data_IF_292322447906
#
_entry.id   IF_292322447906
#
_cell.length_a   1.000
_cell.length_b   1.000
_cell.length_c   1.000
_cell.angle_alpha   90.00
_cell.angle_beta   90.00
_cell.angle_gamma   90.00
#
_symmetry.space_group_name_H-M   'P 1'
#
loop_
_entity.id
_entity.type
_entity.pdbx_description
1 polymer ?
#
# COMPACT_ATOMS: atom_id res chain seq x y z
N UNK A 1 9.30 2.41 76.34
CA UNK A 1 9.10 1.34 75.46
C UNK A 1 8.39 1.38 73.69
N UNK A 2 8.26 2.65 74.04
CA UNK A 2 7.67 3.32 73.05
C UNK A 2 8.72 4.29 71.35
N UNK A 3 9.90 4.08 71.89
CA UNK A 3 10.96 4.26 70.84
C UNK A 3 11.49 3.40 70.09
N UNK A 4 11.44 2.22 70.34
CA UNK A 4 12.15 1.13 69.61
C UNK A 4 10.73 0.24 68.65
N UNK A 5 9.68 0.94 69.09
CA UNK A 5 8.61 0.31 68.26
C UNK A 5 8.19 1.13 66.58
N UNK A 6 9.07 2.33 66.99
CA UNK A 6 9.00 3.40 65.55
C UNK A 6 10.09 2.99 64.45
N UNK A 7 11.48 2.16 65.01
CA UNK A 7 12.92 2.07 64.41
C UNK A 7 12.34 0.57 63.30
N UNK A 8 11.36 -0.50 64.11
CA UNK A 8 11.08 -1.32 63.87
C UNK A 8 10.13 -1.72 62.41
N UNK A 9 9.53 -0.54 62.37
CA UNK A 9 8.17 -0.24 61.24
C UNK A 9 9.22 0.12 60.35
N UNK A 10 10.21 1.15 60.24
CA UNK A 10 11.01 1.16 59.12
C UNK A 10 11.57 0.91 58.37
N UNK A 11 12.23 -0.58 59.17
CA UNK A 11 13.22 -1.42 58.85
C UNK A 11 12.53 -2.59 57.81
N UNK A 12 10.85 -2.64 57.66
CA UNK A 12 10.38 -3.26 57.40
C UNK A 12 9.63 -2.83 56.33
N UNK A 13 9.32 -1.74 56.25
CA UNK A 13 9.48 -0.50 55.20
C UNK A 13 9.99 -1.02 54.01
N UNK A 14 11.32 -0.91 54.33
CA UNK A 14 12.50 -1.01 53.40
C UNK A 14 12.26 -2.27 52.70
N UNK A 15 12.71 -3.46 53.14
CA UNK A 15 12.38 -4.99 52.31
C UNK A 15 11.36 -5.06 51.28
N UNK A 16 10.80 -4.20 50.78
CA UNK A 16 9.43 -4.01 50.19
C UNK A 16 9.81 -2.84 48.69
N UNK A 17 10.95 -2.89 48.33
CA UNK A 17 11.19 -2.23 47.43
C UNK A 17 12.31 -2.90 46.49
N UNK A 18 12.32 -4.01 46.49
CA UNK A 18 12.52 -5.54 45.54
C UNK A 18 12.31 -6.27 44.52
N UNK A 19 10.69 -5.88 44.89
CA UNK A 19 9.65 -6.85 43.49
C UNK A 19 10.26 -5.56 42.16
N UNK A 20 11.42 -5.55 42.16
CA UNK A 20 11.19 -5.67 40.12
C UNK A 20 10.56 -6.73 39.99
N UNK A 21 9.33 -6.89 39.64
CA UNK A 21 8.39 -7.80 38.77
C UNK A 21 9.47 -7.53 37.29
N UNK A 22 9.70 -8.15 36.92
CA UNK A 22 10.13 -8.73 35.84
C UNK A 22 8.70 -9.40 35.28
N UNK A 23 8.21 -8.39 34.46
CA UNK A 23 6.87 -8.83 34.26
C UNK A 23 7.18 -9.86 32.77
N UNK A 24 6.78 -11.18 33.10
CA UNK A 24 7.44 -12.22 32.49
C UNK A 24 5.69 -12.07 31.60
N UNK A 25 6.21 -11.80 30.59
CA UNK A 25 4.96 -11.15 29.57
C UNK A 25 4.30 -12.98 29.26
N UNK A 26 3.17 -13.60 30.08
CA UNK A 26 2.96 -14.29 30.10
C UNK A 26 1.68 -14.74 28.44
N UNK A 27 2.10 -15.02 27.61
CA UNK A 27 1.32 -15.30 26.31
C UNK A 27 0.01 -15.82 26.50
N UNK A 28 -0.89 -15.61 26.67
CA UNK A 28 -1.98 -16.44 26.61
C UNK A 28 -2.74 -17.04 25.78
N UNK A 29 -2.45 -18.48 25.58
CA UNK A 29 -3.38 -19.66 25.16
C UNK A 29 -4.62 -19.49 24.76
N UNK A 30 -5.03 -19.10 23.53
CA UNK A 30 -5.94 -19.05 22.67
C UNK A 30 -6.95 -20.09 22.22
N UNK A 31 -6.04 -20.29 21.20
CA UNK A 31 -6.33 -21.81 20.42
C UNK A 31 -5.42 -22.39 20.26
N UNK A 32 -5.82 -24.13 19.84
CA UNK A 32 -4.55 -24.97 19.22
C UNK A 32 -5.19 -25.27 17.82
N UNK A 33 -4.72 -25.52 16.59
CA UNK A 33 -5.05 -26.22 15.96
C UNK A 33 -3.56 -26.95 15.38
N UNK A 34 -4.13 -28.58 14.77
CA UNK A 34 -3.29 -29.50 14.70
C UNK A 34 -1.93 -29.37 15.37
N UNK A 35 -2.12 -29.16 16.65
CA UNK A 35 -0.74 -29.07 17.83
C UNK A 35 -0.18 -27.89 17.85
N UNK A 36 -0.32 -26.82 17.04
CA UNK A 36 0.55 -25.52 17.09
C UNK A 36 -0.57 -24.71 17.98
N UNK A 37 -0.19 -23.99 19.29
CA UNK A 37 -0.55 -23.02 19.94
C UNK A 37 -0.82 -21.35 18.99
N UNK A 38 -1.91 -21.10 19.08
CA UNK A 38 -2.33 -19.69 18.59
C UNK A 38 -2.60 -18.68 19.92
N UNK A 39 -1.72 -18.00 19.67
CA UNK A 39 -1.49 -17.00 21.46
C UNK A 39 -2.68 -15.60 21.08
N UNK A 40 -2.88 -14.95 22.08
CA UNK A 40 -3.26 -13.39 22.35
C UNK A 40 -2.15 -12.69 21.75
N UNK A 41 -1.16 -12.11 21.34
CA UNK A 41 0.06 -11.69 20.88
C UNK A 41 -0.66 -11.98 19.41
N UNK A 42 -0.43 -13.07 18.52
CA UNK A 42 -1.51 -13.81 17.13
C UNK A 42 -2.84 -12.81 16.90
N UNK A 43 -3.35 -12.74 17.92
CA UNK A 43 -4.35 -12.03 17.31
C UNK A 43 -4.13 -10.44 17.22
N UNK A 44 -3.21 -10.14 18.52
CA UNK A 44 -3.52 -8.93 18.53
C UNK A 44 -2.83 -7.89 17.14
N UNK A 45 -1.52 -8.82 16.84
CA UNK A 45 -0.67 -8.49 15.59
C UNK A 45 -1.84 -8.75 14.27
N UNK A 46 -2.36 -9.73 14.05
CA UNK A 46 -3.52 -9.86 13.20
C UNK A 46 -4.71 -8.36 12.84
N UNK A 47 -4.85 -7.85 14.16
CA UNK A 47 -5.56 -6.67 14.30
C UNK A 47 -4.93 -5.83 13.72
N UNK A 48 -3.55 -5.74 14.11
CA UNK A 48 -2.60 -4.67 13.68
C UNK A 48 -2.02 -4.47 12.38
N UNK A 49 -2.36 -5.74 11.87
CA UNK A 49 -1.25 -5.86 10.68
C UNK A 49 -1.06 -5.20 9.95
N UNK A 50 -0.16 -3.83 9.56
CA UNK A 50 -0.67 -2.89 9.05
C UNK A 50 -0.44 -3.18 7.40
N UNK A 51 0.30 -4.56 7.31
CA UNK A 51 0.43 -4.97 5.60
C UNK A 51 -0.44 -5.83 4.96
N UNK A 52 -1.50 -5.83 5.68
CA UNK A 52 -2.69 -6.10 5.01
C UNK A 52 -3.49 -5.11 4.34
N UNK A 53 -3.92 -5.08 3.54
CA UNK A 53 -4.77 -4.38 3.13
C UNK A 53 -6.27 -3.65 3.92
N UNK A 54 -5.88 -2.10 4.43
CA UNK A 54 -6.49 -1.62 5.77
C UNK A 54 -8.63 -2.20 5.59
N UNK A 55 -8.80 -2.54 4.17
CA UNK A 55 -10.00 -3.37 4.23
C UNK A 55 -10.25 -4.76 4.75
N UNK A 56 -9.60 -5.39 4.22
CA UNK A 56 -9.10 -6.70 5.17
C UNK A 56 -8.68 -7.21 6.42
N UNK A 57 -8.28 -6.31 7.20
CA UNK A 57 -8.36 -6.13 8.39
C UNK A 57 -9.50 -7.04 9.81
N UNK A 58 -8.97 -7.69 9.88
CA UNK A 58 -9.56 -8.46 11.29
C UNK A 58 -10.80 -6.95 12.28
N UNK A 59 -11.62 -6.68 12.06
CA UNK A 59 -12.42 -5.62 13.21
C UNK A 59 -12.94 -6.41 14.87
N UNK A 60 -12.36 -7.53 14.86
CA UNK A 60 -13.10 -8.30 16.17
C UNK A 60 -12.07 -9.30 16.32
N UNK A 61 -11.75 -9.49 18.00
CA UNK A 61 -10.81 -10.66 18.22
C UNK A 61 -11.56 -11.88 17.88
N UNK A 62 -12.90 -12.38 17.35
CA UNK A 62 -12.97 -13.75 16.82
C UNK A 62 -12.76 -13.68 15.15
N UNK A 63 -12.62 -12.39 14.15
CA UNK A 63 -12.20 -12.31 13.42
C UNK A 63 -10.42 -12.61 13.09
N UNK A 64 -10.30 -11.98 14.28
CA UNK A 64 -8.41 -12.33 14.26
C UNK A 64 -8.05 -13.76 14.57
N UNK A 65 -9.02 -14.32 15.31
CA UNK A 65 -9.10 -16.06 15.03
C UNK A 65 -8.86 -16.50 14.41
N UNK A 66 -9.98 -16.41 13.70
CA UNK A 66 -10.30 -16.88 12.42
C UNK A 66 -9.11 -16.60 11.40
N UNK A 67 -8.76 -15.50 11.19
CA UNK A 67 -7.57 -15.14 10.02
C UNK A 67 -5.93 -16.08 10.73
N UNK A 68 -5.60 -16.30 12.17
CA UNK A 68 -4.80 -16.87 12.22
C UNK A 68 -4.75 -18.16 11.92
N UNK A 69 -6.22 -18.82 12.34
CA UNK A 69 -6.44 -20.19 12.18
C UNK A 69 -5.95 -20.06 10.58
N UNK A 70 -6.47 -19.43 9.95
CA UNK A 70 -6.85 -19.72 8.48
C UNK A 70 -4.98 -19.78 7.74
N UNK A 71 -4.84 -18.62 8.35
CA UNK A 71 -2.84 -18.43 8.09
C UNK A 71 -2.19 -19.87 8.59
N UNK A 72 -2.16 -20.55 9.73
CA UNK A 72 -1.75 -21.26 10.23
C UNK A 72 -1.70 -22.43 9.42
N UNK A 73 -3.43 -22.64 8.71
CA UNK A 73 -3.75 -24.01 7.65
C UNK A 73 -2.90 -23.86 6.46
N UNK A 74 -2.85 -22.58 5.83
CA UNK A 74 -1.95 -22.36 4.97
C UNK A 74 -0.48 -23.08 5.20
N UNK A 75 -0.06 -22.09 6.20
CA UNK A 75 1.87 -22.72 6.04
C UNK A 75 2.14 -24.11 6.49
N UNK A 76 0.96 -25.13 7.29
CA UNK A 76 1.11 -26.29 7.61
C UNK A 76 1.07 -26.71 5.69
N UNK A 77 0.34 -26.37 5.17
CA UNK A 77 0.05 -26.91 3.77
C UNK A 77 1.41 -26.22 2.42
N UNK A 78 1.56 -25.16 2.79
CA UNK A 78 2.99 -25.05 2.18
C UNK A 78 3.92 -25.89 2.75
N UNK A 79 4.73 -26.23 4.09
CA UNK A 79 5.50 -26.71 4.83
C UNK A 79 5.38 -28.05 3.95
N UNK A 80 3.92 -28.99 3.71
CA UNK A 80 3.62 -30.37 3.25
C UNK A 80 4.27 -30.53 1.99
N UNK A 81 3.84 -29.60 1.20
CA UNK A 81 4.43 -29.40 -0.15
C UNK A 81 6.15 -28.94 -0.37
N UNK A 82 6.53 -28.95 1.06
CA UNK A 82 8.47 -28.78 0.96
C UNK A 82 8.78 -27.45 0.45
N UNK A 83 8.03 -26.30 0.98
CA UNK A 83 7.81 -25.45 0.08
C UNK A 83 8.39 -24.34 1.36
N UNK A 84 9.87 -23.78 1.36
CA UNK A 84 10.63 -22.61 2.52
C UNK A 84 11.16 -21.89 1.75
N UNK A 85 11.50 -20.86 2.39
CA UNK A 85 12.46 -19.53 1.95
C UNK A 85 13.74 -19.87 2.31
N UNK A 86 14.39 -19.24 1.41
CA UNK A 86 16.09 -19.05 1.86
C UNK A 86 16.50 -18.07 1.85
N UNK A 87 17.77 -17.74 2.10
CA UNK A 87 18.46 -16.68 2.59
C UNK A 87 18.25 -15.50 1.74
N UNK A 88 18.58 -16.09 0.83
CA UNK A 88 18.30 -15.12 -0.51
C UNK A 88 17.90 -14.51 -1.23
N UNK A 89 16.33 -15.29 -1.05
CA UNK A 89 14.87 -14.94 -1.31
C UNK A 89 14.38 -13.93 -0.21
N UNK A 90 14.65 -14.22 1.33
CA UNK A 90 14.33 -12.86 2.60
C UNK A 90 14.91 -11.89 2.39
N UNK A 91 16.16 -12.34 1.90
CA UNK A 91 17.04 -10.65 1.63
C UNK A 91 16.98 -9.87 0.47
N UNK A 92 16.52 -10.07 -0.75
CA UNK A 92 15.70 -9.54 -1.89
C UNK A 92 14.38 -8.93 -1.00
N UNK A 93 13.62 -9.70 -0.99
CA UNK A 93 12.39 -8.96 -0.04
C UNK A 93 11.96 -7.76 1.08
N UNK A 94 13.43 -8.05 1.91
CA UNK A 94 14.10 -7.17 2.74
C UNK A 94 14.21 -6.16 2.08
N UNK A 95 15.36 -6.20 1.22
CA UNK A 95 15.71 -5.02 0.54
C UNK A 95 14.77 -4.33 -0.13
N UNK A 96 13.70 -4.67 -0.70
CA UNK A 96 12.65 -4.35 -1.34
C UNK A 96 11.46 -3.56 -0.42
N UNK A 97 11.58 -4.17 0.64
CA UNK A 97 10.82 -3.37 1.98
C UNK A 97 11.51 -1.87 2.22
N UNK A 98 13.05 -2.53 2.50
CA UNK A 98 13.45 -1.15 2.71
C UNK A 98 13.37 -0.12 2.11
N UNK A 99 13.53 -0.06 0.48
CA UNK A 99 13.43 0.76 -0.42
C UNK A 99 12.22 1.43 -0.34
N UNK A 100 11.57 1.04 0.14
CA UNK A 100 10.20 1.67 0.47
C UNK A 100 9.96 3.11 1.62
N UNK A 101 11.23 2.46 2.56
CA UNK A 101 11.87 3.88 3.54
C UNK A 101 12.69 4.49 3.51
N UNK A 102 13.08 6.34 3.65
CA UNK A 102 14.16 6.89 3.40
C UNK A 102 15.42 6.41 3.64
N UNK A 103 15.49 5.10 4.74
CA UNK A 103 16.52 4.98 5.36
C UNK A 103 16.21 3.28 6.69
N UNK A 104 17.29 2.50 6.78
CA UNK A 104 17.15 1.67 7.74
C UNK A 104 16.76 1.97 9.09
N UNK A 105 16.74 3.48 9.49
CA UNK A 105 16.54 3.84 10.96
C UNK A 105 15.66 3.59 10.72
N UNK A 106 14.46 4.75 9.83
CA UNK A 106 13.43 4.79 9.51
C UNK A 106 12.54 3.33 9.99
N UNK A 107 13.22 2.61 9.02
CA UNK A 107 12.60 1.44 9.44
C UNK A 107 12.23 0.84 10.38
N UNK A 108 13.55 1.19 11.63
CA UNK A 108 13.74 -0.06 12.72
C UNK A 108 12.92 1.45 13.57
N UNK A 109 12.76 2.60 13.85
CA UNK A 109 11.56 3.20 14.31
C UNK A 109 10.23 2.94 14.16
N UNK A 110 9.96 2.69 12.71
CA UNK A 110 8.79 2.16 12.54
C UNK A 110 8.42 1.19 13.12
N UNK A 111 9.53 0.28 13.24
CA UNK A 111 9.17 -1.37 13.42
C UNK A 111 9.18 -0.98 15.31
N UNK A 112 9.88 -0.50 15.78
CA UNK A 112 9.58 -0.06 17.72
C UNK A 112 8.46 0.46 17.84
N UNK A 113 7.92 1.73 16.88
CA UNK A 113 6.64 2.11 17.28
C UNK A 113 5.28 1.01 16.99
N UNK A 114 5.49 0.03 16.44
CA UNK A 114 4.77 -1.21 16.10
C UNK A 114 4.55 -2.63 17.29
N UNK A 115 6.24 -2.24 18.29
CA UNK A 115 6.40 -3.30 19.08
C UNK A 115 6.95 -4.62 18.57
N UNK A 116 7.46 -4.08 16.82
CA UNK A 116 7.86 -5.13 16.33
C UNK A 116 9.70 -4.87 15.89
N UNK A 117 10.03 -6.53 16.51
CA UNK A 117 11.21 -6.78 16.37
C UNK A 117 11.40 -6.76 14.62
N UNK A 118 13.08 -6.66 14.31
CA UNK A 118 13.40 -7.10 12.92
C UNK A 118 12.82 -8.83 12.58
N UNK A 119 13.33 -8.90 13.68
CA UNK A 119 13.12 -10.66 13.59
C UNK A 119 12.06 -11.36 13.29
N UNK A 120 10.82 -10.87 14.18
CA UNK A 120 9.43 -10.64 13.89
C UNK A 120 9.22 -10.29 12.42
N UNK A 121 10.14 -9.60 11.84
CA UNK A 121 9.53 -8.86 10.37
C UNK A 121 9.74 -9.82 9.63
N UNK A 122 11.09 -10.09 9.76
CA UNK A 122 11.80 -11.46 8.60
C UNK A 122 10.81 -12.48 8.57
N UNK A 123 10.10 -13.08 10.14
CA UNK A 123 9.74 -14.42 10.07
C UNK A 123 8.20 -14.24 9.58
N UNK A 124 7.33 -12.87 9.74
CA UNK A 124 6.47 -12.93 9.37
C UNK A 124 6.41 -12.43 7.24
N UNK A 125 7.57 -12.24 7.26
CA UNK A 125 7.95 -12.25 5.61
C UNK A 125 8.18 -13.72 5.43
N UNK A 126 8.73 -13.95 5.70
CA UNK A 126 9.43 -15.44 5.55
C UNK A 126 7.86 -16.92 5.07
N UNK A 127 6.97 -16.42 5.97
CA UNK A 127 6.06 -16.93 6.26
C UNK A 127 4.77 -16.42 4.65
N UNK A 128 5.02 -15.10 4.51
CA UNK A 128 4.03 -14.43 3.73
C UNK A 128 4.62 -15.34 2.20
N UNK A 129 6.08 -15.21 2.31
CA UNK A 129 6.77 -16.04 1.02
C UNK A 129 6.62 -17.47 0.92
N UNK A 130 6.08 -18.00 1.98
CA UNK A 130 6.17 -19.53 1.47
C UNK A 130 4.37 -19.81 1.34
N UNK A 131 3.31 -18.88 1.40
CA UNK A 131 2.20 -18.76 1.50
C UNK A 131 1.74 -18.76 -0.02
N UNK A 132 2.85 -17.84 -0.16
CA UNK A 132 2.32 -16.97 -1.97
C UNK A 132 3.01 -18.15 -3.01
N UNK A 133 4.32 -18.51 -2.53
CA UNK A 133 5.41 -19.74 -3.34
C UNK A 133 3.69 -20.67 -3.71
N UNK A 134 3.30 -21.50 -2.15
CA UNK A 134 2.10 -22.34 -2.00
C UNK A 134 1.44 -22.19 -3.30
N UNK A 135 0.53 -21.03 -3.38
CA UNK A 135 -0.19 -20.65 -3.68
C UNK A 135 -0.32 -20.46 -5.63
N UNK A 136 0.76 -19.56 -5.78
CA UNK A 136 1.50 -19.79 -6.86
C UNK A 136 1.41 -21.09 -7.68
N UNK A 137 2.34 -22.11 -6.33
CA UNK A 137 2.02 -23.40 -6.97
C UNK A 137 1.11 -24.30 -7.39
N UNK A 138 0.20 -24.40 -6.54
CA UNK A 138 -1.10 -24.95 -6.36
C UNK A 138 -1.95 -24.27 -7.02
N UNK A 139 -2.69 -23.41 -7.74
CA UNK A 139 -3.19 -22.70 -8.21
C UNK A 139 -3.14 -21.65 -9.58
N UNK A 140 -1.97 -21.36 -9.50
CA UNK A 140 -1.32 -20.55 -10.54
C UNK A 140 -0.91 -21.07 -11.92
N UNK A 141 -0.85 -22.39 -12.21
CA UNK A 141 -0.17 -23.26 -13.37
C UNK A 141 -1.42 -23.74 -13.81
N UNK A 142 -3.06 -23.75 -13.41
CA UNK A 142 -3.99 -24.84 -13.40
C UNK A 142 -5.29 -23.98 -14.59
N UNK A 143 -4.50 -22.68 -14.06
CA UNK A 143 -6.03 -21.71 -15.17
C UNK A 143 -5.79 -21.92 -16.77
N UNK A 144 -6.59 -22.49 -16.96
CA UNK A 144 -6.38 -22.51 -19.25
C UNK A 144 -6.72 -21.00 -19.45
N UNK A 145 -5.88 -20.81 -20.48
CA UNK A 145 -5.97 -19.31 -20.92
C UNK A 145 -7.23 -19.29 -21.75
N UNK A 146 -7.76 -20.79 -22.43
CA UNK A 146 -9.20 -20.06 -22.79
C UNK A 146 -10.21 -20.46 -22.06
N UNK A 147 -10.24 -20.26 -20.71
CA UNK A 147 -11.67 -20.32 -19.89
C UNK A 147 -11.22 -19.25 -19.67
N UNK A 148 -9.97 -18.10 -19.04
CA UNK A 148 -9.70 -17.11 -19.26
C UNK A 148 -10.33 -16.14 -20.61
N UNK A 149 -10.00 -16.02 -21.69
CA UNK A 149 -10.60 -15.51 -22.40
C UNK A 149 -11.88 -15.40 -22.77
N UNK A 150 -12.75 -15.95 -22.94
CA UNK A 150 -14.30 -16.38 -22.67
C UNK A 150 -14.98 -15.89 -21.56
N UNK A 151 -14.33 -16.19 -20.45
CA UNK A 151 -14.74 -15.02 -19.05
C UNK A 151 -14.13 -13.30 -19.30
N UNK A 152 -13.15 -13.39 -19.99
CA UNK A 152 -13.10 -11.75 -20.23
C UNK A 152 -13.62 -11.06 -20.75
N UNK A 153 -13.88 -11.85 -22.27
CA UNK A 153 -14.57 -11.54 -22.76
C UNK A 153 -16.20 -11.26 -22.74
N UNK A 154 -16.74 -12.30 -21.77
CA UNK A 154 -18.17 -12.21 -21.17
C UNK A 154 -17.95 -10.57 -19.97
N UNK A 155 -17.50 -10.61 -19.24
CA UNK A 155 -16.95 -9.55 -18.19
C UNK A 155 -17.00 -8.64 -18.88
N UNK A 156 -16.02 -8.18 -20.25
CA UNK A 156 -15.97 -6.61 -20.99
C UNK A 156 -17.12 -6.46 -21.57
N UNK A 157 -18.02 -7.28 -22.11
CA UNK A 157 -19.02 -7.08 -22.51
C UNK A 157 -20.53 -6.44 -21.52
N UNK A 158 -20.50 -7.31 -20.50
CA UNK A 158 -21.60 -7.36 -19.68
C UNK A 158 -20.78 -6.09 -18.20
N UNK A 159 -19.66 -5.83 -18.38
CA UNK A 159 -19.13 -4.26 -17.55
C UNK A 159 -18.54 -3.09 -18.75
N UNK A 160 -19.15 -3.02 -20.01
CA UNK A 160 -18.41 -2.05 -20.81
C UNK A 160 -18.41 -0.58 -20.47
N UNK A 161 -19.50 -0.57 -19.40
CA UNK A 161 -19.26 1.04 -18.68
C UNK A 161 -18.40 1.14 -17.97
N UNK A 162 -17.65 0.75 -17.48
CA UNK A 162 -16.15 0.67 -16.38
C UNK A 162 -15.72 0.54 -16.89
N UNK A 163 -15.19 0.35 -18.31
CA UNK A 163 -13.48 0.29 -19.16
C UNK A 163 -14.18 1.77 -20.02
N UNK A 164 -13.94 3.04 -19.42
CA UNK A 164 -13.59 3.99 -20.56
C UNK A 164 -12.72 4.80 -20.46
N UNK A 165 -11.94 4.55 -21.72
CA UNK A 165 -10.41 5.44 -21.24
C UNK A 165 -10.68 6.89 -21.08
N UNK A 166 -10.63 7.65 -20.14
CA UNK A 166 -10.72 8.91 -19.68
C UNK A 166 -9.98 9.74 -21.17
N UNK A 167 -10.86 11.16 -21.31
CA UNK A 167 -10.30 12.20 -21.98
C UNK A 167 -8.71 12.43 -21.11
N UNK A 168 -7.61 12.44 -22.37
CA UNK A 168 -6.39 12.46 -21.92
C UNK A 168 -5.80 13.86 -23.08
N UNK A 169 -4.83 14.52 -22.79
CA UNK A 169 -3.89 15.95 -23.23
C UNK A 169 -2.44 15.75 -23.26
N UNK A 170 -2.03 16.01 -24.33
CA UNK A 170 -0.63 16.51 -24.58
C UNK A 170 -0.55 18.22 -24.37
N UNK A 171 0.62 18.51 -23.21
CA UNK A 171 0.62 20.18 -23.10
C UNK A 171 2.27 20.16 -23.70
N UNK A 172 2.43 21.60 -23.49
CA UNK A 172 3.93 21.94 -23.01
C UNK A 172 3.58 23.09 -21.53
N UNK A 173 4.62 22.64 -21.04
CA UNK A 173 4.60 23.74 -20.09
C UNK A 173 5.67 24.54 -19.78
N UNK A 174 5.97 25.29 -18.96
CA UNK A 174 6.53 26.58 -18.69
C UNK A 174 6.59 26.55 -17.16
N UNK A 175 7.23 26.32 -16.23
CA UNK A 175 7.50 26.43 -15.01
C UNK A 175 8.50 27.43 -14.09
N UNK A 176 7.60 28.46 -13.74
CA UNK A 176 8.45 29.77 -12.85
C UNK A 176 8.62 29.39 -11.96
N UNK A 177 9.59 28.50 -11.13
CA UNK A 177 9.60 28.15 -9.43
C UNK A 177 9.60 29.58 -8.44
N UNK A 178 8.68 29.52 -7.86
CA UNK A 178 8.88 30.14 -6.31
C UNK A 178 9.56 29.58 -5.20
N UNK A 179 10.62 30.18 -4.48
CA UNK A 179 10.43 29.72 -2.82
C UNK A 179 9.56 29.75 -2.17
N UNK A 180 9.22 29.00 -1.16
CA UNK A 180 8.71 29.24 0.15
C UNK A 180 9.20 30.78 0.77
N UNK A 181 8.08 31.62 0.88
CA UNK A 181 8.47 32.68 1.76
C UNK A 181 9.44 33.71 0.91
N UNK A 182 9.50 33.31 -0.32
CA UNK A 182 9.54 34.52 -1.30
C UNK A 182 9.12 35.73 -1.17
N UNK A 183 9.93 36.83 -1.23
CA UNK A 183 9.57 38.37 -1.08
C UNK A 183 8.63 39.04 -1.85
N UNK A 184 7.98 39.78 -2.20
CA UNK A 184 7.36 40.69 -2.80
C UNK A 184 8.11 41.23 -3.94
N UNK A 185 9.46 41.73 -3.67
CA UNK A 185 9.98 42.17 -4.78
C UNK A 185 10.50 41.20 -5.82
N UNK A 186 10.72 39.56 -4.85
CA UNK A 186 11.33 38.12 -5.77
C UNK A 186 9.83 37.82 -6.69
N UNK A 187 8.92 37.80 -5.79
CA UNK A 187 7.62 37.45 -6.28
C UNK A 187 7.43 38.11 -8.10
N UNK A 188 7.35 39.98 -7.64
CA UNK A 188 7.28 40.28 -9.01
C UNK A 188 8.31 40.21 -10.25
N UNK A 189 10.00 39.91 -9.69
CA UNK A 189 10.59 39.36 -10.80
C UNK A 189 10.32 38.23 -11.48
N UNK A 190 10.17 37.64 -10.97
CA UNK A 190 9.65 36.10 -11.67
C UNK A 190 8.77 36.24 -12.15
N UNK A 191 7.31 36.85 -11.44
CA UNK A 191 5.89 37.02 -12.37
C UNK A 191 6.71 37.94 -14.06
N UNK A 192 7.24 39.12 -13.71
CA UNK A 192 7.68 40.02 -14.87
C UNK A 192 8.35 38.71 -16.01
N UNK A 193 9.36 37.80 -15.60
CA UNK A 193 9.81 37.09 -15.95
C UNK A 193 8.92 36.01 -17.17
N UNK A 194 8.00 35.69 -16.26
CA UNK A 194 6.80 35.09 -16.83
C UNK A 194 5.91 35.82 -18.28
N UNK A 195 5.54 36.93 -17.81
CA UNK A 195 5.05 38.15 -18.89
C UNK A 195 5.63 38.32 -20.09
N UNK A 196 7.67 38.16 -19.76
CA UNK A 196 8.12 38.98 -20.89
C UNK A 196 8.33 37.17 -22.13
N UNK A 197 8.11 36.08 -21.18
CA UNK A 197 7.79 34.82 -22.00
C UNK A 197 6.56 34.50 -22.66
N UNK A 198 5.71 34.99 -22.02
CA UNK A 198 4.30 35.16 -22.50
C UNK A 198 4.17 35.40 -24.10
N UNK A 199 4.64 36.81 -23.97
CA UNK A 199 4.80 38.08 -25.20
C UNK A 199 5.53 37.60 -26.42
N UNK A 200 6.68 36.97 -26.02
CA UNK A 200 7.69 35.89 -27.15
C UNK A 200 6.98 34.28 -27.55
N UNK A 201 6.43 33.89 -26.61
CA UNK A 201 5.67 32.76 -26.81
C UNK A 201 4.45 33.20 -27.63
N UNK A 202 3.57 33.96 -27.25
CA UNK A 202 3.06 34.47 -29.11
C UNK A 202 3.30 35.25 -30.47
N UNK A 203 4.61 35.47 -30.06
CA UNK A 203 5.40 35.17 -31.52
C UNK A 203 5.72 34.16 -32.04
N UNK A 204 6.10 33.47 -31.16
CA UNK A 204 6.92 31.79 -31.77
C UNK A 204 6.27 31.11 -30.42
N UNK A 205 5.23 30.27 -30.94
CA UNK A 205 4.58 29.36 -29.71
C UNK A 205 5.60 28.25 -29.79
N UNK A 206 6.75 28.01 -29.77
CA UNK A 206 7.64 26.92 -29.53
C UNK A 206 8.74 26.95 -27.99
N UNK A 207 7.76 26.01 -27.45
CA UNK A 207 8.27 26.24 -25.81
C UNK A 207 9.33 25.12 -25.49
N UNK A 208 9.35 24.30 -26.66
CA UNK A 208 10.94 23.55 -26.12
C UNK A 208 11.92 24.06 -26.37
N UNK A 209 11.90 25.37 -26.70
CA UNK A 209 13.41 26.57 -26.77
C UNK A 209 13.77 26.89 -25.35
N UNK A 210 12.90 26.74 -24.20
CA UNK A 210 13.44 27.46 -23.21
C UNK A 210 13.44 25.97 -22.04
N UNK A 211 14.99 26.42 -21.43
CA UNK A 211 15.43 25.15 -20.71
C UNK A 211 14.61 24.85 -19.38
N UNK A 212 13.57 25.43 -19.14
CA UNK A 212 12.25 25.33 -18.22
C UNK A 212 11.11 24.68 -18.48
N UNK A 213 11.38 24.47 -20.18
CA UNK A 213 9.95 23.76 -20.34
C UNK A 213 10.10 21.86 -20.33
N UNK A 214 8.84 21.82 -19.94
CA UNK A 214 8.15 19.85 -20.13
C UNK A 214 7.03 19.84 -21.26
N UNK A 215 7.42 19.00 -21.93
CA UNK A 215 6.60 18.76 -22.92
C UNK A 215 5.68 17.24 -22.17
N UNK A 216 4.97 17.09 -21.93
CA UNK A 216 3.68 16.26 -20.98
C UNK A 216 3.98 14.98 -22.30
N UNK A 217 4.19 13.46 -21.56
CA UNK A 217 2.62 12.33 -22.39
C UNK A 217 1.49 12.76 -22.47
N UNK A 218 0.52 11.80 -22.78
CA UNK A 218 -0.44 12.14 -22.39
C UNK A 218 -1.46 11.51 -21.37
N UNK A 219 -1.70 12.77 -20.76
CA UNK A 219 -2.12 12.55 -18.98
C UNK A 219 -3.77 13.16 -18.90
N UNK A 220 -4.70 12.49 -18.28
CA UNK A 220 -5.49 12.18 -17.66
C UNK A 220 -5.74 13.99 -17.08
N UNK A 221 -6.96 14.52 -17.67
CA UNK A 221 -7.18 15.96 -16.87
C UNK A 221 -6.82 16.00 -14.93
N UNK A 222 -7.41 15.00 -14.63
CA UNK A 222 -7.36 14.58 -13.08
C UNK A 222 -6.12 14.17 -12.87
N UNK A 223 -5.20 14.25 -13.47
CA UNK A 223 -3.93 13.63 -13.31
C UNK A 223 -2.92 15.03 -13.30
N UNK A 224 -3.74 16.22 -13.44
CA UNK A 224 -2.72 17.02 -13.75
C UNK A 224 -2.85 18.00 -12.72
N UNK A 225 -1.12 18.18 -11.92
CA UNK A 225 -0.69 19.27 -10.95
C UNK A 225 0.04 20.39 -11.28
N UNK A 226 -0.26 21.51 -10.22
CA UNK A 226 -1.24 21.67 -9.33
C UNK A 226 -2.35 21.71 -9.91
N UNK A 227 -3.77 21.65 -9.50
CA UNK A 227 -5.22 21.14 -9.69
C UNK A 227 -5.88 22.55 -10.24
N UNK A 228 -4.99 23.43 -9.94
CA UNK A 228 -5.32 24.95 -10.69
C UNK A 228 -4.88 25.08 -12.27
N UNK A 229 -4.07 24.59 -12.40
CA UNK A 229 -3.65 24.04 -14.01
C UNK A 229 -4.80 23.36 -14.79
N UNK A 230 -5.60 22.08 -13.69
CA UNK A 230 -6.70 21.66 -14.47
C UNK A 230 -7.77 22.03 -15.19
N UNK A 231 -8.52 23.13 -14.51
CA UNK A 231 -9.37 24.06 -14.58
C UNK A 231 -9.35 24.53 -15.79
N UNK A 232 -7.63 25.31 -15.86
CA UNK A 232 -7.79 26.07 -17.49
C UNK A 232 -7.76 25.03 -18.29
N UNK A 233 -6.60 24.26 -17.86
CA UNK A 233 -6.58 23.35 -19.74
C UNK A 233 -7.90 22.57 -19.59
N UNK A 234 -8.81 22.54 -18.93
CA UNK A 234 -10.13 21.81 -19.25
C UNK A 234 -11.19 22.46 -20.45
N UNK A 235 -10.88 23.61 -20.07
CA UNK A 235 -11.58 24.99 -21.27
C UNK A 235 -10.36 25.25 -22.41
N UNK A 236 -9.33 24.62 -22.61
CA UNK A 236 -8.55 24.99 -23.91
C UNK A 236 -8.96 24.67 -24.42
N UNK A 237 -8.70 25.11 -25.99
CA UNK A 237 -8.51 24.23 -27.78
C UNK A 237 -6.98 23.83 -27.42
N UNK A 238 -7.09 22.88 -28.50
CA UNK A 238 -5.80 22.74 -29.44
C UNK A 238 -5.37 23.43 -29.71
N UNK A 239 -3.95 23.80 -29.14
CA UNK A 239 -3.02 25.01 -30.21
C UNK A 239 -3.27 26.12 -29.56
N UNK A 240 -3.79 26.39 -28.18
CA UNK A 240 -4.28 27.47 -26.98
C UNK A 240 -2.93 27.35 -26.22
N UNK A 241 -2.47 28.64 -26.20
CA UNK A 241 -1.74 28.85 -24.75
C UNK A 241 -2.34 29.89 -24.28
N UNK A 242 -1.85 29.50 -22.50
CA UNK A 242 -3.01 29.84 -21.56
C UNK A 242 -1.89 31.28 -21.52
N UNK A 243 -2.72 32.18 -20.48
CA UNK A 243 -2.26 33.49 -19.53
C UNK A 243 -1.16 32.78 -18.25
N UNK A 244 -0.78 33.57 -17.83
CA UNK A 244 0.05 33.41 -16.40
C UNK A 244 -1.21 32.54 -15.65
N UNK A 245 -0.83 31.56 -15.20
CA UNK A 245 -1.18 30.90 -14.05
C UNK A 245 -0.62 30.97 -12.82
N UNK A 246 -1.06 31.39 -11.73
CA UNK A 246 -0.55 31.89 -10.46
C UNK A 246 -1.19 30.46 -9.67
N UNK A 247 -0.01 29.62 -9.00
CA UNK A 247 -0.02 28.64 -8.28
C UNK A 247 0.83 28.79 -6.54
N UNK A 248 0.71 28.56 -5.93
CA UNK A 248 1.65 28.26 -4.65
C UNK A 248 3.39 28.23 -4.54
N UNK A 249 3.40 27.12 -5.83
CA UNK A 249 4.56 26.77 -6.51
C UNK A 249 5.43 27.70 -7.03
N UNK A 250 4.88 28.79 -7.74
CA UNK A 250 4.87 29.65 -8.76
C UNK A 250 4.09 29.76 -9.67
N UNK A 251 4.95 30.18 -11.18
CA UNK A 251 3.95 30.45 -11.84
C UNK A 251 4.12 29.57 -13.24
N UNK A 252 2.55 29.12 -14.05
CA UNK A 252 3.09 28.38 -15.57
C UNK A 252 2.31 29.19 -16.83
N UNK A 253 3.08 28.25 -17.23
CA UNK A 253 2.58 28.91 -19.03
C UNK A 253 2.01 27.53 -19.82
N UNK A 254 1.24 27.27 -20.18
CA UNK A 254 0.39 26.09 -20.80
C UNK A 254 0.12 25.97 -22.11
N UNK A 255 0.65 25.51 -23.09
CA UNK A 255 0.08 25.23 -24.50
C UNK A 255 -0.37 24.10 -24.72
N UNK A 256 -1.79 23.62 -25.29
CA UNK A 256 -2.70 22.77 -25.31
C UNK A 256 -2.07 21.89 -26.82
N UNK A 257 -1.41 21.08 -26.73
CA UNK A 257 -0.63 20.26 -28.39
C UNK A 257 -1.61 19.54 -28.51
N UNK A 258 -2.49 18.34 -27.73
CA UNK A 258 -3.35 17.51 -28.58
C UNK A 258 -4.33 17.05 -27.52
N UNK A 259 -5.52 17.00 -27.67
CA UNK A 259 -6.56 16.29 -27.18
C UNK A 259 -7.16 15.43 -27.10
N UNK A 260 -6.99 13.99 -26.65
CA UNK A 260 -8.10 12.55 -27.16
C UNK A 260 -9.39 12.44 -26.26
N UNK A 261 -10.50 12.86 -27.01
CA UNK A 261 -11.88 12.55 -26.35
C UNK A 261 -11.48 10.99 -25.78
N UNK A 262 -12.55 11.10 -24.67
CA UNK A 262 -12.90 10.23 -23.92
C UNK A 262 -13.75 9.06 -24.76
N UNK A 263 -13.31 7.68 -25.06
CA UNK A 263 -13.62 6.46 -25.82
C UNK A 263 -13.82 5.66 -24.90
N UNK A 264 -14.99 4.69 -25.14
CA UNK A 264 -14.88 3.09 -24.68
C UNK A 264 -13.30 2.53 -25.48
N UNK A 265 -12.88 1.79 -24.22
CA UNK A 265 -11.82 1.02 -24.41
C UNK A 265 -12.15 -0.13 -25.46
N UNK A 266 -11.67 -1.21 -26.58
CA UNK A 266 -11.84 -2.12 -26.62
C UNK A 266 -11.29 -3.79 -25.77
N UNK A 267 -11.92 -4.31 -26.20
CA UNK A 267 -11.57 -5.76 -25.88
C UNK A 267 -10.20 -5.77 -25.54
N UNK A 268 -9.28 -6.12 -26.93
CA UNK A 268 -8.04 -5.98 -27.13
C UNK A 268 -7.39 -5.10 -26.05
N UNK A 269 -7.42 -3.69 -25.70
CA UNK A 269 -6.95 -2.95 -25.14
C UNK A 269 -6.85 -3.37 -23.04
N UNK A 270 -7.79 -3.72 -23.07
CA UNK A 270 -7.94 -3.96 -21.74
C UNK A 270 -7.83 -5.55 -21.45
N UNK A 271 -7.77 -6.86 -22.36
CA UNK A 271 -8.13 -7.94 -22.27
C UNK A 271 -6.53 -8.32 -20.85
N UNK A 272 -5.93 -8.35 -21.29
CA UNK A 272 -4.70 -9.02 -20.04
C UNK A 272 -5.30 -8.51 -18.78
N UNK A 273 -5.35 -6.97 -18.63
CA UNK A 273 -5.98 -6.27 -17.38
C UNK A 273 -6.81 -7.30 -16.90
N UNK A 274 -8.04 -7.24 -17.40
CA UNK A 274 -9.18 -8.39 -17.44
C UNK A 274 -9.15 -9.36 -17.02
N UNK A 275 -8.04 -10.53 -17.68
CA UNK A 275 -7.76 -11.72 -17.61
C UNK A 275 -7.12 -12.02 -16.08
N UNK A 276 -6.01 -11.02 -15.69
CA UNK A 276 -5.07 -11.03 -14.22
C UNK A 276 -6.08 -10.46 -13.10
N UNK A 277 -7.41 -10.05 -13.45
CA UNK A 277 -8.41 -9.46 -12.45
C UNK A 277 -9.27 -11.07 -12.54
N UNK A 278 -9.56 -11.40 -13.42
CA UNK A 278 -10.34 -13.01 -13.26
C UNK A 278 -9.49 -14.03 -12.85
N UNK A 279 -8.06 -14.06 -12.87
CA UNK A 279 -7.49 -15.10 -12.87
C UNK A 279 -6.96 -14.60 -11.22
N UNK A 280 -6.86 -14.02 -10.85
CA UNK A 280 -6.42 -12.84 -9.23
C UNK A 280 -7.79 -13.94 -8.63
N UNK A 281 -9.34 -13.48 -8.91
CA UNK A 281 -10.43 -13.60 -8.23
C UNK A 281 -10.35 -15.33 -8.50
N UNK A 282 -10.18 -16.01 -9.43
CA UNK A 282 -10.48 -17.06 -9.29
C UNK A 282 -9.13 -18.20 -8.55
N UNK A 283 -7.90 -17.37 -8.50
CA UNK A 283 -6.84 -18.35 -7.38
C UNK A 283 -7.02 -17.81 -6.19
N UNK A 284 -8.02 -16.99 -5.70
CA UNK A 284 -8.75 -16.70 -4.27
C UNK A 284 -9.89 -17.37 -3.67
N UNK A 285 -10.66 -17.31 -4.99
CA UNK A 285 -11.86 -18.45 -4.68
C UNK A 285 -11.37 -19.92 -4.38
N UNK A 286 -10.26 -20.47 -4.94
CA UNK A 286 -9.95 -21.52 -4.83
C UNK A 286 -9.34 -21.61 -3.60
N UNK A 287 -8.44 -21.11 -3.40
CA UNK A 287 -7.49 -20.96 -2.08
C UNK A 287 -8.57 -20.50 -0.85
N UNK A 288 -9.69 -20.19 -0.94
CA UNK A 288 -10.86 -19.98 0.01
C UNK A 288 -11.02 -21.25 0.20
N UNK A 289 -12.20 -21.60 -0.83
CA UNK A 289 -12.47 -23.36 -0.67
C UNK A 289 -11.62 -24.59 -0.19
N UNK A 290 -9.98 -24.29 -0.55
CA UNK A 290 -9.38 -25.44 -0.16
C UNK A 290 -9.11 -25.01 1.10
N UNK A 291 -8.83 -23.87 1.92
CA UNK A 291 -8.39 -23.43 3.44
C UNK A 291 -9.65 -23.95 4.15
N UNK A 292 -11.25 -23.65 3.39
CA UNK A 292 -12.49 -24.12 3.61
C UNK A 292 -12.55 -25.61 4.67
N UNK A 293 -12.25 -26.26 3.04
CA UNK A 293 -11.95 -27.96 3.72
C UNK A 293 -11.29 -28.40 4.70
N UNK A 294 -9.93 -27.88 4.64
CA UNK A 294 -8.69 -27.93 5.34
C UNK A 294 -9.36 -27.83 6.61
N UNK A 295 -9.87 -26.34 7.10
CA UNK A 295 -10.14 -26.18 8.63
C UNK A 295 -11.29 -27.16 9.11
N UNK A 296 -12.32 -27.85 8.50
CA UNK A 296 -13.32 -28.53 8.63
C UNK A 296 -12.55 -30.43 9.08
N UNK A 297 -11.28 -30.05 8.39
CA UNK A 297 -10.36 -31.74 9.03
C UNK A 297 -9.82 -31.62 9.97
N UNK A 298 -9.26 -30.04 10.45
CA UNK A 298 -8.11 -29.54 11.26
C UNK A 298 -8.26 -29.81 12.60
N UNK A 299 -7.28 -30.40 13.79
CA UNK A 299 -7.70 -30.23 14.96
C UNK A 299 -7.74 -29.41 15.87
N UNK A 300 -8.88 -28.45 15.41
CA UNK A 300 -9.10 -26.91 16.31
C UNK A 300 -9.87 -26.88 17.57
N UNK A 301 -9.07 -26.83 18.94
CA UNK A 301 -9.33 -26.31 20.12
C UNK A 301 -9.42 -25.04 20.69
N UNK A 302 -10.46 -24.44 20.56
CA UNK A 302 -10.45 -22.91 21.54
C UNK A 302 -10.46 -23.03 22.49
N UNK A 303 -9.46 -22.54 23.27
CA UNK A 303 -9.22 -22.58 24.77
C UNK A 303 -9.54 -21.56 25.64
N UNK A 304 -9.76 -20.18 24.91
CA UNK A 304 -10.14 -18.92 25.41
C UNK A 304 -11.12 -18.37 24.98
N UNK A 305 -12.31 -18.71 26.16
CA UNK A 305 -13.53 -17.58 24.94
C UNK A 305 -13.68 -16.47 25.37
N UNK A 306 -13.15 -15.22 24.34
CA UNK A 306 -13.10 -14.55 24.23
C UNK A 306 -14.17 -13.45 25.13
N UNK A 307 -14.15 -12.81 26.06
CA UNK A 307 -15.13 -11.89 26.69
C UNK A 307 -15.51 -11.19 25.62
N UNK A 308 -17.24 -11.51 25.28
CA UNK A 308 -17.89 -9.96 24.40
C UNK A 308 -17.39 -8.52 25.74
#
# INVERSE_FOLDING_TARGET
>A
MLRYLFLLIIIFMFLMINNHSQSELIDYLVAVVNNEPITMSMLEDAMNAFWINPDERPKSPEQALDYVIDHKIKLQEARKLGIFVNEEELKIEMARINSNFSSNDELTKTLKRQGMSLDDLQTKLSEEIMIRKMVERRFGQFIRESELEGEATAFFEQNKAKFIIPESIQMDQLFFKLEPNSDQSLKQKIKNNAEETLEMLKKDSDFLKYPNSLRTGYISIDQIKPIELAGIVANMNVGDISGIIETSEGYYIIKLNDRRASRQATFNEVKDQIQAQIRKQKIKADLEAEIKKKREIAEIKIIYQIKK
#
